data_IF_261892690264
#
_entry.id   IF_261892690264
#
_cell.length_a   1.000
_cell.length_b   1.000
_cell.length_c   1.000
_cell.angle_alpha   90.00
_cell.angle_beta   90.00
_cell.angle_gamma   90.00
#
_symmetry.space_group_name_H-M   'P 1'
#
loop_
_entity.id
_entity.type
_entity.pdbx_description
1 polymer ?
#
# COMPACT_ATOMS: atom_id res chain seq x y z
N UNK A 1 -19.10 0.70 2.44
CA UNK A 1 -18.74 -0.08 1.08
C UNK A 1 -20.09 -0.46 0.53
N UNK A 2 -20.65 -0.93 0.73
CA UNK A 2 -21.87 -1.69 0.09
C UNK A 2 -22.73 -0.38 -0.54
N UNK A 3 -23.07 0.60 0.22
CA UNK A 3 -23.99 1.77 -0.26
C UNK A 3 -23.08 2.42 -1.75
N UNK A 4 -21.68 2.78 -1.42
CA UNK A 4 -21.11 3.10 -2.38
C UNK A 4 -21.23 2.43 -4.11
N UNK A 5 -21.26 0.80 -3.73
CA UNK A 5 -20.79 0.31 -5.16
C UNK A 5 -22.11 0.19 -5.34
N UNK A 6 -23.22 0.29 -4.62
CA UNK A 6 -24.73 0.27 -5.12
C UNK A 6 -25.45 1.93 -5.77
N UNK A 7 -24.48 2.77 -5.24
CA UNK A 7 -24.86 3.83 -5.89
C UNK A 7 -25.14 3.81 -6.83
N UNK A 8 -26.17 4.65 -7.71
CA UNK A 8 -26.84 4.54 -8.93
C UNK A 8 -26.62 6.47 -9.39
N UNK A 9 -26.66 6.85 -8.53
CA UNK A 9 -26.85 8.74 -8.26
C UNK A 9 -25.92 9.26 -7.63
N UNK A 10 -24.61 10.03 -8.19
CA UNK A 10 -23.62 10.99 -7.84
C UNK A 10 -24.24 11.48 -6.11
N UNK A 11 -25.25 12.33 -6.14
CA UNK A 11 -25.86 12.52 -5.00
C UNK A 11 -25.89 11.49 -3.52
N UNK A 12 -26.00 10.09 -4.23
CA UNK A 12 -26.48 8.92 -3.39
C UNK A 12 -24.34 8.36 -2.75
N UNK A 13 -24.08 8.94 -3.55
CA UNK A 13 -22.58 7.76 -3.36
C UNK A 13 -21.62 9.36 -2.64
N UNK A 14 -21.97 10.56 -2.74
CA UNK A 14 -21.45 11.76 -2.18
C UNK A 14 -22.01 11.95 -0.75
N UNK A 15 -23.34 11.28 -0.75
CA UNK A 15 -23.55 11.51 0.45
C UNK A 15 -23.33 10.72 1.97
N UNK A 16 -22.35 9.47 1.11
CA UNK A 16 -21.49 9.07 2.76
C UNK A 16 -20.41 9.48 3.18
N UNK A 17 -20.14 10.51 2.38
CA UNK A 17 -18.96 11.31 2.96
C UNK A 17 -19.57 11.92 4.17
N UNK A 18 -20.51 12.71 4.20
CA UNK A 18 -21.42 13.20 5.14
C UNK A 18 -21.31 12.43 6.43
N UNK A 19 -21.38 10.76 6.52
CA UNK A 19 -21.62 10.07 7.90
C UNK A 19 -20.73 10.24 8.88
N UNK A 20 -20.59 10.61 9.81
CA UNK A 20 -19.74 11.32 11.10
C UNK A 20 -18.78 9.60 11.04
N UNK A 21 -19.19 8.43 10.83
CA UNK A 21 -18.69 7.19 10.56
C UNK A 21 -17.82 6.58 9.55
N UNK A 22 -17.32 7.86 8.79
CA UNK A 22 -17.26 7.51 7.42
C UNK A 22 -15.12 8.42 7.70
N UNK A 23 -14.68 6.99 7.57
CA UNK A 23 -13.04 7.47 7.19
C UNK A 23 -13.09 7.31 6.15
N UNK A 24 -11.98 7.94 5.25
CA UNK A 24 -11.86 7.95 3.94
C UNK A 24 -10.64 7.18 3.37
N UNK A 25 -9.68 7.17 4.51
CA UNK A 25 -8.18 6.10 4.48
C UNK A 25 -9.08 4.56 4.47
N UNK A 26 -9.38 4.44 5.44
CA UNK A 26 -10.14 3.12 5.57
C UNK A 26 -10.67 2.88 4.34
N UNK A 27 -11.68 4.06 4.25
CA UNK A 27 -12.74 3.35 2.52
C UNK A 27 -11.77 3.31 1.51
N UNK A 28 -10.79 3.85 1.16
CA UNK A 28 -9.59 3.65 0.27
C UNK A 28 -8.97 2.35 0.16
N UNK A 29 -8.43 1.95 1.37
CA UNK A 29 -7.99 0.52 1.26
C UNK A 29 -8.90 -0.51 0.81
N UNK A 30 -9.93 -0.43 1.89
CA UNK A 30 -11.04 -1.46 1.34
C UNK A 30 -11.43 -1.18 -0.06
N UNK A 31 -11.48 0.02 -0.72
CA UNK A 31 -12.00 0.00 -2.16
C UNK A 31 -11.25 -0.86 -3.05
N UNK A 32 -9.99 -0.34 -3.12
CA UNK A 32 -9.13 -1.07 -4.04
C UNK A 32 -8.79 -2.98 -4.12
N UNK A 33 -9.00 -3.04 -2.75
CA UNK A 33 -9.19 -4.56 -2.38
C UNK A 33 -10.31 -5.23 -2.74
N UNK A 34 -11.43 -5.11 -2.84
CA UNK A 34 -13.36 -5.20 -2.92
C UNK A 34 -13.18 -4.85 -4.32
N UNK A 35 -12.75 -3.66 -5.15
CA UNK A 35 -13.72 -3.52 -6.84
C UNK A 35 -13.13 -4.74 -7.67
N UNK A 36 -11.86 -5.48 -7.90
CA UNK A 36 -12.14 -6.58 -8.60
C UNK A 36 -12.85 -7.96 -8.06
N UNK A 37 -13.24 -7.83 -7.00
CA UNK A 37 -14.70 -8.78 -6.30
C UNK A 37 -15.57 -8.37 -6.97
N UNK A 38 -16.39 -6.90 -6.39
CA UNK A 38 -17.24 -6.52 -6.27
C UNK A 38 -17.86 -6.25 -8.44
N UNK A 39 -16.55 -5.96 -9.06
CA UNK A 39 -16.73 -6.10 -10.54
C UNK A 39 -16.05 -7.38 -11.11
N UNK A 40 -16.80 -7.83 -11.67
CA UNK A 40 -16.56 -9.13 -12.25
C UNK A 40 -15.69 -9.10 -13.49
N UNK A 41 -15.94 -8.36 -14.21
CA UNK A 41 -16.10 -7.85 -15.80
C UNK A 41 -14.42 -6.80 -15.40
N UNK A 42 -13.86 -7.23 -16.14
CA UNK A 42 -12.45 -6.89 -16.19
C UNK A 42 -12.15 -5.04 -17.00
N UNK A 43 -13.02 -4.79 -17.47
CA UNK A 43 -13.19 -3.57 -18.22
C UNK A 43 -13.56 -2.97 -17.15
N UNK A 44 -14.80 -3.13 -16.47
CA UNK A 44 -15.52 -2.30 -15.54
C UNK A 44 -14.44 -1.90 -14.22
N UNK A 45 -13.60 -2.64 -13.55
CA UNK A 45 -12.95 -2.80 -12.69
C UNK A 45 -11.85 -1.99 -12.76
N UNK A 46 -11.14 -1.91 -14.12
CA UNK A 46 -9.75 -1.14 -14.45
C UNK A 46 -10.55 0.34 -14.34
N UNK A 47 -11.60 0.47 -14.49
CA UNK A 47 -12.10 1.99 -15.16
C UNK A 47 -12.28 2.18 -13.62
N UNK A 48 -12.58 1.40 -12.55
CA UNK A 48 -13.19 1.62 -11.20
C UNK A 48 -11.92 2.20 -10.51
N UNK A 49 -10.54 1.01 -10.71
CA UNK A 49 -9.18 1.55 -10.55
C UNK A 49 -8.43 2.25 -10.61
N UNK A 50 -8.86 2.59 -11.80
CA UNK A 50 -8.40 4.15 -13.16
C UNK A 50 -9.10 5.69 -12.09
N UNK A 51 -10.14 5.31 -11.41
CA UNK A 51 -11.08 6.53 -10.72
C UNK A 51 -9.88 6.38 -9.68
N UNK A 52 -10.20 5.53 -8.86
CA UNK A 52 -9.26 5.36 -7.23
C UNK A 52 -7.73 5.90 -7.71
N UNK A 53 -7.04 5.65 -8.37
CA UNK A 53 -5.59 5.85 -8.74
C UNK A 53 -5.27 7.36 -9.02
N UNK A 54 -6.56 8.02 -9.39
CA UNK A 54 -6.71 9.13 -9.59
C UNK A 54 -6.91 10.44 -8.24
N UNK A 55 -7.89 9.45 -7.62
CA UNK A 55 -8.01 10.03 -6.33
C UNK A 55 -7.01 10.07 -5.29
N UNK A 56 -5.68 8.88 -5.69
CA UNK A 56 -4.82 8.89 -4.78
C UNK A 56 -3.43 9.72 -5.30
N UNK A 57 -3.83 10.29 -6.77
CA UNK A 57 -2.85 11.15 -6.95
C UNK A 57 -3.19 12.58 -6.70
N UNK A 58 -4.38 13.33 -6.49
CA UNK A 58 -4.81 14.13 -5.63
C UNK A 58 -4.66 14.15 -3.90
N UNK A 59 -4.71 12.99 -3.50
CA UNK A 59 -4.20 12.98 -2.10
C UNK A 59 -2.67 13.20 -2.10
N UNK A 60 -1.84 12.41 -3.05
CA UNK A 60 -0.68 12.90 -3.06
C UNK A 60 -0.44 14.15 -2.82
N UNK A 61 -0.89 15.04 -4.22
CA UNK A 61 -1.08 16.55 -3.91
C UNK A 61 -1.19 17.50 -2.91
N UNK A 62 -2.54 17.36 -1.93
CA UNK A 62 -3.06 17.81 -1.23
C UNK A 62 -1.71 17.67 0.03
N UNK A 63 -1.48 16.27 0.30
CA UNK A 63 -0.37 16.10 1.38
C UNK A 63 0.97 17.22 1.30
N UNK A 64 1.50 16.94 0.13
CA UNK A 64 2.50 17.43 -0.21
C UNK A 64 2.41 19.47 -0.29
N UNK A 65 1.23 19.84 -0.88
CA UNK A 65 0.96 21.04 -0.70
C UNK A 65 0.38 21.83 0.52
N UNK A 66 -0.27 20.92 1.24
CA UNK A 66 -1.44 21.38 2.06
C UNK A 66 -2.37 21.88 1.85
N UNK A 67 -3.06 21.68 0.76
CA UNK A 67 -4.23 21.83 0.07
C UNK A 67 -5.32 21.38 0.02
N UNK A 68 -6.12 21.49 1.70
CA UNK A 68 -7.23 20.31 1.57
C UNK A 68 -8.12 20.83 0.87
N UNK A 69 -8.71 21.70 0.63
CA UNK A 69 -9.89 22.20 -0.14
C UNK A 69 -9.96 21.54 -1.63
N UNK A 70 -8.87 20.80 -1.68
CA UNK A 70 -9.61 19.81 -2.74
C UNK A 70 -9.59 18.48 -2.60
N UNK A 71 -9.73 18.63 -1.28
CA UNK A 71 -10.32 17.06 -0.84
C UNK A 71 -11.73 16.84 -0.73
N UNK A 72 -12.77 17.37 -1.32
CA UNK A 72 -14.24 17.25 -1.60
C UNK A 72 -13.93 16.52 -3.17
N UNK A 73 -12.83 16.80 -3.83
CA UNK A 73 -12.77 16.70 -5.46
C UNK A 73 -12.38 15.18 -5.10
N UNK A 74 -11.26 15.05 -4.43
CA UNK A 74 -10.58 13.55 -4.32
C UNK A 74 -11.14 12.62 -3.96
N UNK A 75 -12.69 13.01 -2.60
CA UNK A 75 -14.05 12.26 -2.36
C UNK A 75 -14.56 11.98 -3.46
N UNK A 76 -15.13 12.96 -4.12
CA UNK A 76 -15.81 12.52 -5.19
C UNK A 76 -15.35 11.58 -6.14
N UNK A 77 -13.82 11.32 -6.25
CA UNK A 77 -13.44 10.54 -7.46
C UNK A 77 -13.64 8.94 -7.03
N UNK A 78 -13.12 9.21 -5.70
CA UNK A 78 -13.11 7.81 -4.44
C UNK A 78 -14.72 7.38 -4.60
N UNK A 79 -15.47 8.31 -4.41
CA UNK A 79 -16.90 7.95 -4.10
C UNK A 79 -18.01 7.19 -5.18
N UNK A 80 -17.84 8.20 -5.86
CA UNK A 80 -19.09 9.09 -6.77
C UNK A 80 -18.10 7.80 -8.60
N UNK A 81 -16.83 8.43 -7.98
CA UNK A 81 -16.10 8.07 -9.25
C UNK A 81 -15.94 5.97 -9.75
N UNK A 82 -16.07 5.59 -8.05
CA UNK A 82 -15.82 4.29 -8.09
C UNK A 82 -17.30 3.56 -8.67
N UNK A 83 -18.49 4.03 -7.57
CA UNK A 83 -19.73 3.23 -7.84
C UNK A 83 -20.53 3.79 -9.29
N UNK A 84 -20.22 4.92 -10.24
CA UNK A 84 -20.54 5.49 -11.45
C UNK A 84 -19.92 5.02 -13.09
N UNK A 85 -19.60 3.35 -12.70
CA UNK A 85 -18.81 3.33 -13.95
C UNK A 85 -19.63 2.93 -14.75
N UNK A 86 -19.08 3.51 -16.29
CA UNK A 86 -20.44 2.61 -17.35
C UNK A 86 -20.25 1.33 -17.82
N UNK A 87 -21.14 1.12 -18.24
CA UNK A 87 -21.62 -0.43 -18.23
C UNK A 87 -21.72 -1.59 -17.11
N UNK A 88 -22.08 -1.00 -15.86
CA UNK A 88 -22.27 -1.37 -14.40
C UNK A 88 -22.71 -2.42 -14.58
N UNK A 89 -22.41 -3.59 -14.19
CA UNK A 89 -23.14 -4.41 -14.02
C UNK A 89 -23.97 -4.88 -13.32
N UNK A 90 -25.63 -5.17 -13.23
CA UNK A 90 -26.37 -5.41 -11.55
C UNK A 90 -25.58 -6.34 -10.66
N UNK A 91 -25.16 -5.61 -9.53
CA UNK A 91 -24.35 -6.17 -8.38
C UNK A 91 -25.44 -7.81 -8.11
N UNK A 92 -24.66 -8.34 -7.64
CA UNK A 92 -25.28 -9.67 -6.95
C UNK A 92 -26.04 -9.32 -5.60
N UNK A 93 -27.12 -9.77 -5.21
CA UNK A 93 -27.34 -9.62 -3.49
C UNK A 93 -26.83 -9.55 -2.83
N UNK A 94 -26.01 -10.48 -2.72
CA UNK A 94 -25.17 -10.03 -1.32
C UNK A 94 -23.75 -10.26 -1.86
N UNK A 95 -22.47 -9.74 -1.52
CA UNK A 95 -21.33 -9.65 -1.62
C UNK A 95 -20.35 -9.97 0.17
N UNK A 96 -19.39 -10.76 -0.05
CA UNK A 96 -18.48 -10.78 1.52
C UNK A 96 -17.31 -9.82 0.50
N UNK A 97 -16.83 -8.53 1.43
CA UNK A 97 -16.02 -8.15 1.78
C UNK A 97 -15.26 -8.73 1.87
N UNK A 98 -13.82 -8.04 1.75
CA UNK A 98 -12.95 -8.65 2.20
C UNK A 98 -11.92 -7.61 2.87
N UNK A 99 -11.48 -7.97 4.14
CA UNK A 99 -10.54 -6.89 4.65
C UNK A 99 -9.15 -6.59 3.44
N UNK A 100 -8.64 -5.53 3.69
CA UNK A 100 -7.46 -5.33 2.71
C UNK A 100 -6.38 -6.03 3.06
N UNK A 101 -5.75 -7.10 2.13
CA UNK A 101 -5.01 -8.26 2.75
C UNK A 101 -3.37 -7.25 2.57
N UNK A 102 -3.35 -6.38 1.73
CA UNK A 102 -2.01 -5.25 1.38
C UNK A 102 -1.93 -4.45 3.31
N UNK A 103 -3.11 -4.28 3.90
CA UNK A 103 -2.61 -3.55 5.04
C UNK A 103 -1.68 -4.72 5.71
N UNK A 104 -2.47 -5.92 6.28
CA UNK A 104 -2.03 -7.39 6.88
C UNK A 104 -0.58 -7.51 6.18
N UNK A 105 -0.19 -7.39 5.08
CA UNK A 105 1.24 -7.77 4.56
C UNK A 105 1.72 -6.53 5.00
N UNK A 106 1.80 -5.47 5.26
CA UNK A 106 2.36 -4.30 5.02
C UNK A 106 2.77 -4.47 7.17
N UNK A 107 1.74 -4.76 7.75
CA UNK A 107 1.65 -4.76 8.79
C UNK A 107 2.70 -6.19 9.26
N UNK A 108 2.72 -7.03 8.59
CA UNK A 108 3.52 -8.62 8.80
C UNK A 108 4.92 -8.16 8.74
N UNK A 109 5.56 -7.37 7.51
CA UNK A 109 6.33 -7.09 7.27
C UNK A 109 6.91 -5.71 7.67
N UNK A 110 5.81 -5.11 8.48
CA UNK A 110 6.85 -3.61 9.01
C UNK A 110 7.95 -4.22 10.27
N UNK A 111 8.53 -5.18 10.75
CA UNK A 111 10.00 -5.56 11.91
C UNK A 111 10.58 -5.57 10.97
N UNK A 112 10.71 -6.22 9.70
CA UNK A 112 11.65 -6.96 8.85
C UNK A 112 12.10 -5.84 8.11
N UNK A 113 10.73 -4.80 7.67
CA UNK A 113 11.47 -3.90 6.98
C UNK A 113 12.72 -2.71 7.96
N UNK A 114 12.03 -2.40 9.28
CA UNK A 114 12.62 -1.38 10.25
C UNK A 114 13.64 -2.02 10.16
N UNK A 115 14.38 -3.46 10.76
CA UNK A 115 15.23 -4.07 11.21
C UNK A 115 16.26 -4.25 9.68
N UNK A 116 15.93 -4.05 8.10
CA UNK A 116 16.34 -3.99 6.88
C UNK A 116 17.07 -2.88 6.81
N UNK A 117 16.01 -1.46 7.17
CA UNK A 117 16.39 -0.60 6.94
C UNK A 117 17.62 0.30 8.19
N UNK A 118 17.23 -0.30 9.11
CA UNK A 118 18.90 -0.04 10.33
C UNK A 118 20.09 -1.22 9.97
N UNK A 119 20.29 -2.20 9.13
CA UNK A 119 21.46 -2.84 8.39
C UNK A 119 21.77 -1.44 7.19
N UNK A 120 20.66 -0.90 6.29
CA UNK A 120 20.91 -0.07 5.21
C UNK A 120 21.49 1.21 5.83
N UNK A 121 21.28 1.35 6.99
CA UNK A 121 21.66 2.63 7.63
C UNK A 121 23.30 2.98 8.17
N UNK A 122 23.16 1.36 8.45
CA UNK A 122 24.99 1.17 9.42
C UNK A 122 25.99 1.44 8.14
N UNK A 123 25.50 0.09 7.03
CA UNK A 123 26.19 0.05 6.26
C UNK A 123 26.73 1.01 5.00
N UNK A 124 25.72 1.53 4.99
CA UNK A 124 25.51 3.58 4.23
C UNK A 124 26.72 4.03 4.68
N UNK A 125 26.30 4.53 6.36
CA UNK A 125 27.15 5.46 7.33
C UNK A 125 28.77 4.65 7.25
N UNK A 126 29.42 3.03 7.02
CA UNK A 126 30.29 2.74 7.20
C UNK A 126 31.10 2.69 6.19
N UNK A 127 31.03 2.95 4.95
CA UNK A 127 31.21 2.55 3.42
C UNK A 127 30.93 4.00 3.21
N UNK A 128 29.86 5.15 3.59
CA UNK A 128 29.98 6.54 2.75
C UNK A 128 29.39 6.49 1.48
N UNK A 129 28.80 5.55 1.52
CA UNK A 129 27.82 5.03 0.24
C UNK A 129 26.02 5.31 0.38
N UNK A 130 25.24 5.83 -0.59
CA UNK A 130 23.81 6.09 -0.81
C UNK A 130 23.17 4.76 0.06
N UNK A 131 22.17 5.26 0.77
CA UNK A 131 20.93 3.90 1.17
C UNK A 131 20.48 3.28 -0.02
N UNK A 132 20.37 3.83 -1.14
CA UNK A 132 20.14 2.98 -2.62
C UNK A 132 20.93 2.09 -3.14
N UNK A 133 21.81 2.39 -2.70
CA UNK A 133 23.46 1.91 -3.58
C UNK A 133 23.24 0.72 -2.28
N UNK A 134 23.52 0.58 -1.30
CA UNK A 134 23.17 -0.64 -0.64
C UNK A 134 22.36 -1.44 -0.43
N UNK A 135 21.05 -0.92 -0.67
CA UNK A 135 19.46 -1.46 -0.96
C UNK A 135 19.75 -2.61 -2.16
N UNK A 136 19.78 -1.68 -3.18
CA UNK A 136 20.20 -2.70 -4.84
C UNK A 136 21.26 -3.58 -4.57
N UNK A 137 22.55 -3.22 -4.45
CA UNK A 137 23.38 -3.39 -4.72
C UNK A 137 23.93 -4.46 -3.41
N UNK A 138 24.78 -3.74 -2.64
CA UNK A 138 25.82 -4.20 -1.05
C UNK A 138 24.59 -5.67 -0.68
N UNK A 139 22.96 -5.55 -0.56
CA UNK A 139 22.74 -6.57 0.37
C UNK A 139 22.82 -8.35 -0.77
N UNK A 140 22.21 -7.86 -1.89
CA UNK A 140 22.57 -8.61 -2.53
C UNK A 140 23.92 -9.96 -2.66
N UNK A 141 24.71 -9.10 -2.95
CA UNK A 141 26.18 -8.99 -2.56
C UNK A 141 26.70 -10.22 -1.60
N UNK A 142 26.21 -9.20 -0.21
CA UNK A 142 26.51 -9.36 1.08
C UNK A 142 25.48 -10.95 1.35
N UNK A 143 24.47 -11.20 0.85
CA UNK A 143 23.48 -12.11 0.66
C UNK A 143 23.75 -13.60 0.34
N UNK A 144 25.15 -13.53 -0.78
CA UNK A 144 25.85 -14.74 -1.50
C UNK A 144 26.93 -15.03 -1.20
N UNK A 145 27.70 -13.34 -0.34
CA UNK A 145 28.92 -14.20 0.43
C UNK A 145 28.48 -14.66 1.80
N UNK A 146 27.51 -14.19 2.16
CA UNK A 146 27.09 -15.05 4.04
C UNK A 146 26.62 -16.69 3.86
N UNK A 147 26.03 -16.99 2.68
CA UNK A 147 25.91 -18.26 2.34
C UNK A 147 27.16 -19.22 1.96
N UNK A 148 28.27 -18.64 1.78
CA UNK A 148 29.47 -19.38 1.59
C UNK A 148 30.71 -19.22 2.30
N UNK A 149 30.27 -17.84 3.27
CA UNK A 149 31.45 -17.54 4.42
C UNK A 149 30.68 -17.14 5.56
N UNK A 150 29.89 -17.66 6.58
CA UNK A 150 29.49 -17.58 7.93
C UNK A 150 30.04 -16.29 8.58
N UNK A 151 31.32 -16.01 8.08
CA UNK A 151 32.18 -15.23 9.29
C UNK A 151 31.34 -13.44 8.85
N UNK A 152 30.94 -13.34 7.68
CA UNK A 152 30.43 -12.43 7.22
C UNK A 152 29.45 -11.88 7.80
N UNK A 153 28.40 -13.03 7.99
CA UNK A 153 27.09 -13.19 8.88
C UNK A 153 27.35 -12.29 10.55
N UNK A 154 28.39 -12.95 10.99
CA UNK A 154 28.55 -12.90 12.35
C UNK A 154 29.63 -11.52 12.49
N UNK A 155 29.91 -10.91 11.54
CA UNK A 155 30.60 -9.68 11.90
C UNK A 155 29.65 -8.51 11.86
N UNK A 156 28.53 -8.95 10.75
CA UNK A 156 27.53 -8.41 10.82
C UNK A 156 26.13 -8.27 12.13
N UNK A 157 26.51 -9.15 12.74
CA UNK A 157 25.51 -9.43 14.02
C UNK A 157 26.59 -8.74 15.50
N UNK A 158 27.58 -8.77 15.04
CA UNK A 158 28.70 -8.29 16.01
C UNK A 158 28.15 -6.90 15.64
N UNK A 159 28.38 -6.46 15.02
CA UNK A 159 28.38 -4.45 14.68
C UNK A 159 26.76 -4.21 14.48
N UNK A 160 25.67 -4.78 14.73
CA UNK A 160 24.17 -4.28 14.49
C UNK A 160 23.46 -4.54 16.16
N UNK A 161 24.47 -5.84 16.98
CA UNK A 161 23.93 -6.56 17.93
C UNK A 161 22.64 -7.40 17.55
N UNK A 162 22.70 -7.87 16.68
CA UNK A 162 21.70 -8.87 16.21
C UNK A 162 22.41 -10.17 16.16
N UNK A 163 21.54 -11.69 16.12
CA UNK A 163 21.39 -12.54 16.18
C UNK A 163 22.00 -12.77 14.47
N UNK A 164 23.30 -13.37 14.37
CA UNK A 164 23.65 -13.89 12.87
C UNK A 164 22.52 -14.70 12.00
N UNK A 165 21.22 -15.43 13.10
CA UNK A 165 20.64 -16.64 11.94
C UNK A 165 19.84 -14.95 11.30
N UNK A 166 19.30 -14.17 12.32
CA UNK A 166 18.07 -13.12 11.48
C UNK A 166 18.98 -11.97 10.36
N UNK A 167 20.10 -12.43 10.46
CA UNK A 167 20.56 -11.08 9.61
C UNK A 167 20.85 -12.07 8.24
N UNK A 168 20.86 -13.50 8.09
CA UNK A 168 20.88 -14.10 7.37
C UNK A 168 19.12 -14.29 6.38
N UNK A 169 18.45 -14.56 7.61
CA UNK A 169 16.90 -13.82 6.77
C UNK A 169 16.79 -12.35 6.39
N UNK A 170 17.32 -11.36 6.86
CA UNK A 170 17.30 -10.05 6.45
C UNK A 170 18.53 -9.84 4.89
N UNK A 171 19.07 -10.62 4.72
CA UNK A 171 19.84 -10.36 3.49
C UNK A 171 19.37 -11.52 2.83
N UNK A 172 18.60 -12.54 2.89
CA UNK A 172 17.56 -13.36 2.14
C UNK A 172 16.80 -12.79 1.28
#
# INVERSE_FOLDING_TARGET
LDRVFRANWFDQARSISFMPSFDWGQFFAWAVENVPRVYKEHAVAAVALDRLSKADIVLARIKRLGEWELMPYMMELMLAGVALVPDKPKLSKFFKYQFPQRLLLLARSRESRRRRDALIQYLSNALHVSRNYVAAELIYVLSALSKRDSRIAEALGKALSISPADIKSLLA
#
